data_IF_878082783803
#
_entry.id   IF_878082783803
#
_cell.length_a   1.000
_cell.length_b   1.000
_cell.length_c   1.000
_cell.angle_alpha   90.00
_cell.angle_beta   90.00
_cell.angle_gamma   90.00
#
_symmetry.space_group_name_H-M   'P 1'
#
loop_
_entity.id
_entity.type
_entity.pdbx_description
1 polymer ?
#
# COMPACT_ATOMS: atom_id res chain seq x y z
N UNK A 1 28.02 -5.21 37.83
CA UNK A 1 26.81 -3.77 37.40
C UNK A 1 27.20 -2.59 37.82
N UNK A 2 28.42 -2.41 39.14
CA UNK A 2 29.08 -0.94 39.61
C UNK A 2 30.00 -0.87 39.05
N UNK A 3 30.98 -1.53 37.91
CA UNK A 3 31.89 -1.04 37.34
C UNK A 3 31.54 -0.22 36.19
N UNK A 4 30.47 -0.70 35.09
CA UNK A 4 29.68 0.21 34.13
C UNK A 4 29.16 1.30 33.99
N UNK A 5 28.16 1.37 35.50
CA UNK A 5 27.46 2.60 35.76
C UNK A 5 28.81 3.77 36.05
N UNK A 6 29.75 3.18 36.82
CA UNK A 6 31.19 4.27 36.70
C UNK A 6 31.50 4.76 35.77
N UNK A 7 31.65 3.81 34.81
CA UNK A 7 32.56 4.15 33.83
C UNK A 7 31.62 4.98 32.59
N UNK A 8 30.78 4.94 32.70
CA UNK A 8 29.55 5.05 32.25
C UNK A 8 29.39 6.78 32.53
N UNK A 9 28.95 7.07 33.58
CA UNK A 9 29.27 8.86 34.20
C UNK A 9 30.63 9.21 33.96
N UNK A 10 31.48 8.27 34.56
CA UNK A 10 32.84 9.31 34.03
C UNK A 10 32.74 9.73 32.32
N UNK A 11 32.19 9.00 31.66
CA UNK A 11 32.58 9.40 30.23
C UNK A 11 31.44 10.80 29.54
N UNK A 12 30.54 10.49 30.53
CA UNK A 12 28.71 11.85 30.70
C UNK A 12 29.77 12.94 30.71
N UNK A 13 30.22 12.67 32.00
CA UNK A 13 31.27 13.99 32.81
C UNK A 13 32.23 14.43 31.84
N UNK A 14 33.01 13.83 31.18
CA UNK A 14 33.97 14.41 30.68
C UNK A 14 33.08 15.17 29.15
N UNK A 15 32.29 14.24 28.48
CA UNK A 15 31.52 14.85 27.20
C UNK A 15 30.85 16.47 28.01
N UNK A 16 30.15 16.39 29.25
CA UNK A 16 29.56 17.79 29.51
C UNK A 16 30.42 18.57 29.40
N UNK A 17 31.31 18.48 30.44
CA UNK A 17 33.15 19.52 30.47
C UNK A 17 33.40 19.73 29.12
N UNK A 18 33.21 19.42 27.91
CA UNK A 18 33.97 19.27 26.58
C UNK A 18 32.71 20.53 25.95
N UNK A 19 31.43 20.53 26.34
CA UNK A 19 30.33 21.40 26.07
C UNK A 19 30.11 22.33 26.41
N UNK A 20 31.20 23.22 27.68
CA UNK A 20 31.45 24.40 28.06
C UNK A 20 31.49 25.33 26.75
N UNK A 21 30.70 26.38 26.34
CA UNK A 21 30.74 27.19 25.16
C UNK A 21 31.62 27.95 25.65
N UNK A 22 32.59 27.63 24.45
CA UNK A 22 34.18 28.97 23.85
C UNK A 22 33.48 30.12 23.55
N UNK A 23 33.24 31.39 24.32
CA UNK A 23 33.63 32.81 23.92
C UNK A 23 34.32 32.92 22.70
N UNK A 24 34.01 33.05 22.13
CA UNK A 24 34.49 32.97 20.68
C UNK A 24 33.48 33.64 19.83
N UNK A 25 33.55 35.11 19.54
CA UNK A 25 32.88 35.61 18.41
C UNK A 25 32.85 34.66 17.39
N UNK A 26 31.32 34.10 16.91
CA UNK A 26 30.81 33.97 15.67
C UNK A 26 30.09 35.26 15.68
N UNK A 27 31.25 35.63 14.43
CA UNK A 27 30.51 36.39 12.99
C UNK A 27 29.21 36.12 12.97
N UNK A 28 28.73 37.13 12.89
CA UNK A 28 27.30 36.96 12.54
C UNK A 28 26.90 36.78 10.61
N UNK A 29 27.29 35.60 10.32
CA UNK A 29 27.14 35.30 8.92
C UNK A 29 25.43 35.82 8.41
N UNK A 30 25.30 36.84 8.46
CA UNK A 30 23.91 37.04 7.97
C UNK A 30 23.20 35.83 7.08
N UNK A 31 22.47 35.46 7.64
CA UNK A 31 21.46 34.19 7.27
C UNK A 31 20.61 35.34 6.59
N UNK A 32 20.62 35.34 5.48
CA UNK A 32 19.51 36.57 4.81
C UNK A 32 18.24 36.01 4.88
N UNK A 33 17.45 36.82 6.28
CA UNK A 33 16.66 36.49 5.89
C UNK A 33 15.48 36.62 4.70
N UNK A 34 15.06 35.46 4.32
CA UNK A 34 14.07 35.01 3.33
C UNK A 34 12.75 35.56 3.40
N UNK A 35 13.05 37.38 3.38
CA UNK A 35 11.36 37.98 3.16
C UNK A 35 10.25 36.88 3.23
N UNK A 36 9.28 36.35 3.41
CA UNK A 36 7.80 36.54 2.31
C UNK A 36 8.09 36.97 1.48
N UNK A 37 8.37 36.67 0.13
CA UNK A 37 8.12 37.68 -1.43
C UNK A 37 6.57 37.78 -1.09
N UNK A 38 6.25 39.50 -1.56
CA UNK A 38 5.04 39.75 -1.40
C UNK A 38 4.39 39.34 -1.90
N UNK A 39 2.79 38.29 -1.38
CA UNK A 39 1.99 37.95 -1.85
C UNK A 39 1.65 38.41 -3.50
N UNK A 40 2.07 37.56 -4.24
CA UNK A 40 1.94 37.97 -6.02
C UNK A 40 0.14 37.35 -6.10
N UNK A 41 -0.39 38.39 -5.91
CA UNK A 41 -2.38 38.69 -6.57
C UNK A 41 -1.99 37.97 -7.62
N UNK A 42 -2.11 36.59 -7.84
CA UNK A 42 -2.55 36.66 -9.24
C UNK A 42 -3.97 36.34 -8.88
N UNK A 43 -4.48 36.95 -9.88
CA UNK A 43 -5.79 36.85 -10.19
C UNK A 43 -6.14 36.00 -10.61
N UNK A 44 -5.70 34.56 -10.30
CA UNK A 44 -6.43 33.11 -10.18
C UNK A 44 -7.25 32.68 -9.19
N UNK A 45 -8.04 31.78 -9.15
CA UNK A 45 -9.15 31.70 -8.84
C UNK A 45 -8.55 30.95 -7.15
N UNK A 46 -8.96 30.95 -5.76
CA UNK A 46 -8.23 30.72 -4.77
C UNK A 46 -8.03 29.20 -4.80
N UNK A 47 -7.50 28.57 -4.47
CA UNK A 47 -7.36 27.36 -4.61
C UNK A 47 -8.27 26.64 -3.08
N UNK A 48 -8.25 27.18 -2.13
CA UNK A 48 -8.96 26.93 -1.01
C UNK A 48 -9.93 28.20 -0.38
N UNK A 49 -11.10 27.91 0.33
CA UNK A 49 -11.54 28.89 0.69
C UNK A 49 -11.07 30.13 1.83
N UNK A 50 -11.27 31.39 1.71
CA UNK A 50 -10.77 32.28 2.87
C UNK A 50 -11.29 31.60 4.36
N UNK A 51 -12.20 30.83 4.39
CA UNK A 51 -12.65 30.04 5.51
C UNK A 51 -12.95 28.65 5.77
N UNK A 52 -12.45 28.30 6.41
CA UNK A 52 -12.32 26.76 6.49
C UNK A 52 -13.69 26.38 7.56
N UNK A 53 -14.81 26.14 6.74
CA UNK A 53 -16.20 25.81 7.29
C UNK A 53 -16.00 24.88 8.12
N UNK A 54 -16.11 24.33 9.15
CA UNK A 54 -16.27 23.22 9.53
C UNK A 54 -17.57 22.78 9.80
N UNK A 55 -18.80 21.45 8.95
CA UNK A 55 -19.79 21.39 8.27
C UNK A 55 -20.31 19.90 9.19
N UNK A 56 -21.11 20.15 9.81
CA UNK A 56 -21.94 18.91 10.49
C UNK A 56 -23.10 18.47 9.46
N UNK A 57 -23.06 19.62 8.97
CA UNK A 57 -24.49 19.11 7.76
C UNK A 57 -24.06 18.83 6.45
N UNK A 58 -25.37 17.94 6.28
CA UNK A 58 -24.73 17.01 4.18
C UNK A 58 -24.96 18.75 3.78
N UNK A 59 -24.11 19.04 2.60
CA UNK A 59 -24.18 20.06 1.55
C UNK A 59 -24.34 21.07 1.82
N UNK A 60 -23.94 21.28 3.18
CA UNK A 60 -23.09 22.89 3.46
C UNK A 60 -21.83 23.33 2.92
N UNK A 61 -21.62 22.20 1.89
CA UNK A 61 -20.61 23.17 0.87
C UNK A 61 -21.13 23.01 -0.14
N UNK A 62 -22.09 22.80 -0.67
CA UNK A 62 -22.81 22.50 -2.30
C UNK A 62 -22.33 21.57 -2.50
N UNK A 63 -22.08 20.49 -2.22
CA UNK A 63 -21.38 19.11 -2.45
C UNK A 63 -22.43 18.58 -3.08
N UNK A 64 -22.35 17.84 -4.59
CA UNK A 64 -23.36 17.46 -5.09
C UNK A 64 -22.74 16.33 -5.73
N UNK A 65 -22.38 15.18 -5.16
CA UNK A 65 -20.99 13.74 -6.04
C UNK A 65 -22.15 13.77 -7.45
N UNK A 66 -20.70 13.41 -8.13
CA UNK A 66 -21.21 12.70 -9.33
C UNK A 66 -21.24 11.53 -9.02
N UNK A 67 -21.92 10.82 -9.86
CA UNK A 67 -22.76 9.48 -9.27
C UNK A 67 -21.97 8.10 -9.16
N UNK A 68 -21.56 7.43 -8.63
CA UNK A 68 -20.91 5.92 -8.18
C UNK A 68 -21.54 5.05 -7.79
N UNK A 69 -21.77 4.24 -8.97
CA UNK A 69 -22.79 3.13 -8.48
C UNK A 69 -21.73 1.95 -8.26
N UNK A 70 -21.21 1.22 -6.92
CA UNK A 70 -20.44 0.42 -7.16
C UNK A 70 -20.71 -0.68 -7.07
N UNK A 71 -19.93 -1.70 -7.88
CA UNK A 71 -20.41 -3.01 -8.58
C UNK A 71 -21.25 -2.82 -9.98
N UNK A 72 -21.48 -1.92 -10.42
CA UNK A 72 -21.89 -1.85 -11.51
C UNK A 72 -20.71 -2.13 -12.61
N UNK A 73 -21.08 -3.09 -13.64
CA UNK A 73 -20.47 -4.03 -14.81
C UNK A 73 -19.78 -2.86 -16.07
N UNK A 74 -20.60 -1.67 -16.24
CA UNK A 74 -20.16 -0.97 -17.32
C UNK A 74 -19.67 -0.13 -16.49
N UNK A 75 -18.77 0.64 -16.64
CA UNK A 75 -17.25 1.53 -16.14
C UNK A 75 -17.92 2.97 -16.12
N UNK A 76 -18.79 3.42 -17.14
CA UNK A 76 -19.36 4.51 -17.70
C UNK A 76 -20.35 4.57 -16.46
N UNK A 77 -21.42 3.23 -16.52
CA UNK A 77 -22.42 3.94 -15.15
C UNK A 77 -21.82 4.21 -13.96
N UNK A 78 -20.77 3.07 -14.01
CA UNK A 78 -20.31 3.23 -12.56
C UNK A 78 -20.23 4.26 -12.15
N UNK A 79 -19.16 5.05 -12.86
CA UNK A 79 -18.81 6.24 -12.49
C UNK A 79 -17.17 6.38 -11.86
N UNK A 80 -16.74 7.82 -12.05
CA UNK A 80 -14.76 7.73 -11.71
C UNK A 80 -15.07 7.61 -10.06
N UNK A 81 -13.97 7.25 -9.57
CA UNK A 81 -13.92 7.69 -8.19
C UNK A 81 -13.20 9.56 -8.52
N UNK A 82 -13.77 10.21 -7.39
CA UNK A 82 -13.02 11.13 -7.32
C UNK A 82 -13.14 11.92 -6.30
N UNK A 83 -11.99 11.74 -5.91
CA UNK A 83 -11.76 12.47 -4.36
C UNK A 83 -10.81 13.48 -4.24
N UNK A 84 -10.40 14.61 -5.24
CA UNK A 84 -9.76 15.47 -5.68
C UNK A 84 -10.77 17.20 -4.32
N UNK A 85 -9.51 17.61 -4.21
CA UNK A 85 -10.02 19.02 -3.41
C UNK A 85 -9.77 20.66 -4.33
N UNK A 86 -10.11 20.31 -6.10
CA UNK A 86 -9.51 20.83 -6.55
C UNK A 86 -10.70 21.88 -6.53
N UNK A 87 -10.77 22.96 -6.82
CA UNK A 87 -11.81 23.92 -7.45
C UNK A 87 -12.55 23.78 -8.79
N UNK A 88 -11.92 22.47 -9.59
CA UNK A 88 -12.92 22.14 -10.32
C UNK A 88 -13.12 20.76 -9.81
N UNK A 89 -13.27 20.23 -9.03
CA UNK A 89 -13.81 18.69 -8.52
C UNK A 89 -14.32 19.52 -6.84
N UNK A 90 -14.33 19.81 -6.37
CA UNK A 90 -14.66 20.15 -4.66
C UNK A 90 -15.98 19.76 -4.60
N UNK A 91 -16.70 20.33 -5.27
CA UNK A 91 -18.62 20.90 -5.24
C UNK A 91 -18.89 19.28 -6.44
N UNK A 92 -18.01 18.74 -7.00
CA UNK A 92 -18.56 16.60 -6.96
C UNK A 92 -17.77 15.95 -6.94
N UNK A 93 -17.00 16.21 -5.95
CA UNK A 93 -16.44 14.75 -5.43
C UNK A 93 -17.38 13.90 -4.80
N UNK A 94 -16.75 12.97 -5.10
CA UNK A 94 -17.57 11.83 -4.81
C UNK A 94 -17.06 10.62 -3.19
N UNK A 95 -15.87 11.08 -3.37
CA UNK A 95 -14.93 9.82 -2.53
C UNK A 95 -14.48 10.68 -1.38
N UNK A 96 -14.18 10.32 0.01
CA UNK A 96 -13.42 10.83 1.06
C UNK A 96 -12.13 10.83 1.16
N UNK A 97 -11.62 11.87 1.71
CA UNK A 97 -10.39 11.62 1.62
C UNK A 97 -9.16 12.13 0.89
N UNK A 98 -7.90 11.75 0.19
CA UNK A 98 -7.47 12.41 -0.31
C UNK A 98 -6.78 11.30 -1.64
N UNK A 99 -6.08 11.42 -2.34
CA UNK A 99 -5.60 10.64 -3.52
C UNK A 99 -4.31 10.58 -3.11
N UNK A 100 -3.75 9.42 -2.86
CA UNK A 100 -2.40 9.22 -2.65
C UNK A 100 -1.74 9.52 -1.12
N UNK A 101 -2.27 8.78 -0.52
CA UNK A 101 -2.11 9.61 0.92
C UNK A 101 -0.97 10.83 1.45
N UNK A 102 0.26 10.40 1.69
CA UNK A 102 1.55 11.03 1.51
C UNK A 102 1.51 12.05 1.13
N UNK A 103 0.79 12.23 -0.72
CA UNK A 103 1.27 12.56 -1.84
C UNK A 103 0.36 14.25 -1.69
N UNK A 104 -0.21 13.90 -0.72
CA UNK A 104 -1.51 15.00 -0.24
C UNK A 104 -0.96 16.24 0.40
N UNK A 105 -0.38 15.52 1.56
CA UNK A 105 0.76 16.35 2.25
C UNK A 105 1.79 17.07 1.68
N UNK A 106 2.56 16.29 0.80
CA UNK A 106 3.42 16.59 -0.37
C UNK A 106 3.28 18.22 -0.92
N UNK A 107 1.96 17.61 -1.82
CA UNK A 107 1.50 19.02 -2.15
C UNK A 107 1.12 20.16 -1.32
N UNK A 108 0.59 19.82 -0.05
CA UNK A 108 0.22 21.34 0.91
C UNK A 108 1.83 22.01 0.90
N UNK A 109 2.39 21.34 1.27
CA UNK A 109 3.77 22.09 2.07
C UNK A 109 4.25 22.80 0.58
N UNK A 110 4.48 22.11 -0.67
CA UNK A 110 4.65 22.89 -1.98
C UNK A 110 3.77 24.11 -2.33
N UNK A 111 2.27 24.06 -1.89
CA UNK A 111 1.09 25.53 -1.90
C UNK A 111 1.65 25.99 -1.16
N UNK A 112 2.13 25.32 0.35
CA UNK A 112 2.60 26.52 1.59
C UNK A 112 3.99 27.58 1.05
N UNK A 113 4.81 26.94 0.36
CA UNK A 113 6.25 27.39 0.27
C UNK A 113 5.62 28.28 -0.97
N UNK A 114 4.52 28.03 -1.85
CA UNK A 114 4.65 28.91 -3.07
C UNK A 114 5.61 28.27 -4.42
N UNK A 115 5.76 27.21 -4.36
CA UNK A 115 6.39 26.59 -5.23
C UNK A 115 5.53 25.66 -6.31
N UNK A 116 4.45 25.45 -5.83
CA UNK A 116 3.55 25.04 -6.72
C UNK A 116 3.12 25.92 -7.26
N UNK A 117 2.61 25.91 -9.06
CA UNK A 117 1.82 26.27 -10.35
C UNK A 117 0.39 25.82 -9.99
N UNK A 118 -0.38 26.72 -9.48
CA UNK A 118 -1.62 26.30 -9.09
C UNK A 118 -2.53 26.04 -10.17
N UNK A 119 -2.25 25.97 -11.27
CA UNK A 119 -2.85 25.94 -12.91
C UNK A 119 -2.31 24.41 -13.62
N UNK A 120 -0.96 24.19 -13.11
CA UNK A 120 -0.63 23.49 -13.28
C UNK A 120 -1.78 21.86 -13.13
N UNK A 121 -1.99 21.19 -13.79
CA UNK A 121 -2.72 19.89 -13.80
C UNK A 121 -1.61 18.17 -13.89
N UNK A 122 -2.27 17.54 -14.29
CA UNK A 122 -1.61 16.00 -14.14
C UNK A 122 -1.65 15.60 -15.52
N UNK A 123 -0.50 15.85 -16.19
CA UNK A 123 -0.83 15.12 -17.81
C UNK A 123 -0.85 13.36 -18.11
N UNK A 124 -1.94 12.86 -17.84
CA UNK A 124 -1.57 11.55 -18.43
C UNK A 124 -1.18 11.15 -19.58
N UNK A 125 -1.01 11.65 -20.38
CA UNK A 125 -0.30 11.35 -22.06
C UNK A 125 0.63 10.36 -21.74
N UNK A 126 0.86 9.01 -22.63
CA UNK A 126 1.54 7.98 -22.55
C UNK A 126 1.55 7.41 -21.39
N UNK A 127 0.31 7.78 -20.06
CA UNK A 127 0.60 6.53 -18.87
C UNK A 127 -0.15 5.66 -19.08
N UNK A 128 -0.34 5.01 -19.59
CA UNK A 128 -1.59 3.88 -20.32
C UNK A 128 -0.98 2.74 -19.81
N UNK A 129 -1.89 1.67 -19.29
CA UNK A 129 -1.30 0.37 -18.66
C UNK A 129 -0.40 -0.38 -19.93
N UNK A 130 0.69 -0.84 -19.40
CA UNK A 130 1.50 -1.54 -20.17
C UNK A 130 0.87 -3.03 -20.78
N UNK A 131 0.15 -3.18 -19.82
CA UNK A 131 -0.75 -4.69 -20.28
C UNK A 131 -2.03 -4.49 -19.47
N UNK A 132 -3.04 -5.17 -20.30
CA UNK A 132 -4.62 -5.25 -20.00
C UNK A 132 -4.81 -6.30 -19.18
N UNK A 133 -5.42 -5.36 -17.75
CA UNK A 133 -5.94 -6.65 -17.00
C UNK A 133 -7.48 -6.14 -16.63
N UNK A 134 -8.33 -7.75 -16.97
CA UNK A 134 -9.98 -7.58 -17.17
C UNK A 134 -10.23 -7.22 -18.47
N UNK A 135 -11.69 -6.63 -18.50
CA UNK A 135 -12.82 -6.94 -17.12
C UNK A 135 -12.74 -8.07 -16.76
N UNK A 136 -12.72 -8.43 -15.49
CA UNK A 136 -13.34 -9.56 -15.42
C UNK A 136 -14.65 -9.87 -14.29
N UNK A 137 -15.70 -11.10 -14.16
CA UNK A 137 -16.62 -11.19 -13.90
C UNK A 137 -17.11 -10.60 -12.29
N UNK A 138 -15.88 -10.42 -11.47
CA UNK A 138 -15.81 -10.25 -9.98
C UNK A 138 -15.67 -8.71 -9.94
N UNK A 139 -15.13 -8.01 -11.04
CA UNK A 139 -15.53 -6.22 -10.77
C UNK A 139 -16.87 -5.88 -10.23
N UNK A 140 -17.68 -6.70 -11.63
CA UNK A 140 -19.12 -6.09 -11.57
C UNK A 140 -20.28 -6.90 -10.05
N UNK A 141 -19.32 -7.17 -9.27
CA UNK A 141 -20.00 -8.47 -7.76
C UNK A 141 -19.62 -7.20 -6.76
N UNK A 142 -20.67 -6.31 -5.90
CA UNK A 142 -19.87 -5.18 -5.43
C UNK A 142 -19.26 -5.77 -3.90
N UNK A 143 -19.82 -7.14 -3.87
CA UNK A 143 -19.08 -7.76 -2.54
C UNK A 143 -17.79 -8.13 -2.34
N UNK A 144 -17.72 -8.78 -3.49
CA UNK A 144 -15.94 -9.25 -4.28
C UNK A 144 -14.79 -8.45 -3.93
N UNK A 145 -14.81 -7.16 -4.45
CA UNK A 145 -13.91 -6.43 -4.38
C UNK A 145 -14.25 -4.87 -3.93
N UNK A 146 -13.75 -4.58 -2.77
CA UNK A 146 -14.86 -3.39 -1.49
C UNK A 146 -13.63 -2.58 -1.26
N UNK A 147 -11.99 -3.05 -1.49
CA UNK A 147 -11.06 -2.15 -0.49
C UNK A 147 -10.09 -1.53 -2.03
N UNK A 148 -10.34 -1.45 -3.27
CA UNK A 148 -9.71 -1.06 -4.77
C UNK A 148 -10.35 -0.74 -5.48
N UNK A 149 -10.67 0.34 -6.87
CA UNK A 149 -11.00 0.34 -7.49
C UNK A 149 -10.99 -0.49 -8.34
N UNK A 150 -11.46 -1.69 -8.95
CA UNK A 150 -11.11 -2.50 -9.91
C UNK A 150 -10.83 -1.52 -11.61
N UNK A 151 -11.52 -0.35 -11.85
CA UNK A 151 -11.47 0.50 -12.72
C UNK A 151 -10.37 1.12 -12.78
N UNK A 152 -9.66 1.64 -11.67
CA UNK A 152 -8.17 2.41 -11.30
C UNK A 152 -7.35 2.48 -12.53
N UNK A 153 -6.97 1.74 -13.03
CA UNK A 153 -6.06 1.35 -13.56
C UNK A 153 -5.97 1.78 -15.59
N UNK A 154 -7.57 1.91 -15.83
CA UNK A 154 -8.24 2.32 -17.12
C UNK A 154 -8.61 3.57 -16.66
N UNK A 155 -8.71 4.66 -15.69
CA UNK A 155 -8.94 5.92 -15.24
C UNK A 155 -9.26 7.25 -16.72
N UNK A 156 -8.12 7.04 -16.97
CA UNK A 156 -7.59 7.92 -17.74
C UNK A 156 -8.13 7.82 -19.17
N UNK A 157 -8.56 6.81 -19.28
CA UNK A 157 -9.45 6.27 -21.02
C UNK A 157 -10.50 6.20 -20.64
N UNK A 158 -11.04 5.50 -19.81
CA UNK A 158 -12.46 5.67 -19.39
C UNK A 158 -13.16 7.04 -19.46
N UNK A 159 -12.45 7.89 -18.47
CA UNK A 159 -13.08 9.06 -18.12
C UNK A 159 -12.14 10.63 -18.58
N UNK A 160 -12.12 10.13 -19.93
CA UNK A 160 -11.28 11.35 -20.98
C UNK A 160 -11.72 12.47 -20.62
N UNK A 161 -13.06 12.31 -20.83
CA UNK A 161 -13.96 13.62 -21.32
C UNK A 161 -14.23 14.27 -20.35
N UNK A 162 -14.56 13.78 -18.97
CA UNK A 162 -14.53 14.58 -17.81
C UNK A 162 -13.00 15.47 -17.45
N UNK A 163 -11.91 14.51 -17.73
CA UNK A 163 -10.54 14.99 -17.09
C UNK A 163 -10.79 16.26 -18.42
N UNK A 164 -10.99 16.44 -19.44
CA UNK A 164 -10.85 17.13 -20.59
C UNK A 164 -11.66 18.51 -20.10
N UNK A 165 -13.06 18.30 -19.51
CA UNK A 165 -14.22 19.25 -18.96
C UNK A 165 -12.99 20.07 -17.49
N UNK A 166 -11.88 19.32 -17.02
CA UNK A 166 -11.30 20.23 -15.97
C UNK A 166 -11.53 19.22 -14.84
N UNK A 167 -12.07 17.90 -14.61
CA UNK A 167 -11.79 17.21 -13.60
C UNK A 167 -10.85 16.76 -12.94
N UNK A 168 -10.20 16.97 -11.89
CA UNK A 168 -9.34 16.38 -11.08
C UNK A 168 -9.37 14.67 -11.17
N UNK A 169 -9.72 13.81 -12.30
CA UNK A 169 -9.58 12.42 -11.39
C UNK A 169 -8.77 11.76 -11.86
N UNK A 170 -8.12 11.07 -11.05
CA UNK A 170 -6.79 10.49 -11.67
C UNK A 170 -6.60 8.17 -11.35
N UNK A 171 -5.64 8.16 -11.68
CA UNK A 171 -5.91 6.47 -11.55
C UNK A 171 -5.78 6.52 -9.95
N UNK A 172 -6.15 5.21 -9.74
CA UNK A 172 -5.77 4.71 -8.18
C UNK A 172 -5.39 3.35 -8.33
N UNK A 173 -4.66 2.82 -9.62
CA UNK A 173 -3.95 1.80 -9.80
C UNK A 173 -3.10 2.03 -11.26
N UNK A 174 -1.23 1.81 -11.40
CA UNK A 174 -0.77 1.73 -12.40
C UNK A 174 -0.33 0.41 -12.54
N UNK A 175 0.18 -0.03 -14.21
CA UNK A 175 0.21 -1.42 -14.46
C UNK A 175 2.02 -0.81 -15.39
N UNK A 176 3.01 -1.48 -15.26
CA UNK A 176 4.19 -1.45 -15.97
C UNK A 176 5.23 -2.48 -16.20
N UNK A 177 6.24 -2.77 -16.90
CA UNK A 177 7.20 -3.63 -17.19
C UNK A 177 8.30 -3.40 -16.47
N UNK A 178 8.63 -4.42 -15.67
CA UNK A 178 10.40 -4.17 -15.34
C UNK A 178 10.99 -5.13 -15.64
N UNK A 179 12.81 -4.61 -15.31
CA UNK A 179 13.55 -5.69 -15.25
C UNK A 179 13.83 -5.47 -13.59
N UNK A 180 14.16 -6.91 -12.85
CA UNK A 180 14.06 -7.33 -11.31
C UNK A 180 15.53 -7.69 -10.97
N UNK A 181 16.57 -7.30 -10.74
CA UNK A 181 17.88 -7.70 -10.42
C UNK A 181 17.81 -8.44 -8.91
N UNK A 182 17.91 -9.65 -8.95
CA UNK A 182 17.86 -10.16 -7.13
C UNK A 182 18.86 -11.24 -7.33
N UNK A 183 19.89 -11.32 -6.50
CA UNK A 183 21.19 -12.15 -6.46
C UNK A 183 20.81 -13.22 -5.79
N UNK A 184 19.86 -13.86 -4.98
CA UNK A 184 19.41 -15.06 -4.58
C UNK A 184 19.08 -16.01 -6.03
N UNK A 185 18.27 -15.04 -6.87
CA UNK A 185 17.62 -15.58 -8.36
C UNK A 185 18.98 -15.93 -9.15
N UNK A 186 19.72 -14.53 -8.93
CA UNK A 186 20.95 -14.83 -10.39
C UNK A 186 21.88 -15.61 -9.59
N UNK A 187 21.91 -16.10 -8.54
CA UNK A 187 22.69 -17.42 -7.89
C UNK A 187 22.23 -18.48 -8.26
N UNK A 188 20.55 -18.75 -8.27
CA UNK A 188 20.44 -20.12 -8.55
C UNK A 188 20.21 -20.48 -9.76
N UNK A 189 20.33 -19.57 -11.34
CA UNK A 189 20.73 -19.91 -12.47
C UNK A 189 21.95 -20.36 -12.35
N UNK A 190 23.07 -19.64 -11.94
CA UNK A 190 24.36 -20.30 -11.89
C UNK A 190 24.51 -21.79 -11.37
N UNK A 191 23.84 -21.71 -10.24
CA UNK A 191 23.52 -23.36 -10.01
C UNK A 191 22.86 -24.48 -10.71
N UNK A 192 22.34 -23.82 -11.73
CA UNK A 192 21.38 -24.35 -12.83
C UNK A 192 19.83 -24.89 -11.96
N UNK A 193 19.84 -24.46 -11.19
CA UNK A 193 18.40 -24.19 -10.52
C UNK A 193 17.27 -23.95 -11.18
N UNK A 194 17.57 -22.78 -11.88
CA UNK A 194 16.64 -21.98 -12.77
C UNK A 194 17.44 -22.03 -14.02
N UNK A 195 16.60 -21.53 -15.20
CA UNK A 195 16.84 -21.65 -16.45
C UNK A 195 16.73 -20.42 -17.13
N UNK A 196 17.54 -19.88 -17.73
CA UNK A 196 17.46 -18.89 -18.55
C UNK A 196 16.30 -18.96 -19.78
N UNK A 197 15.44 -18.51 -20.24
CA UNK A 197 13.89 -19.07 -20.70
C UNK A 197 13.85 -18.21 -22.15
N UNK A 198 14.61 -17.18 -22.75
CA UNK A 198 14.38 -16.60 -23.95
C UNK A 198 13.53 -15.60 -23.49
N UNK A 199 13.25 -14.81 -22.31
CA UNK A 199 12.43 -13.68 -21.79
C UNK A 199 10.99 -13.78 -21.56
N UNK A 200 10.93 -14.98 -21.05
CA UNK A 200 9.56 -15.75 -20.49
C UNK A 200 9.26 -14.53 -19.39
N UNK A 201 10.32 -15.46 -18.51
CA UNK A 201 10.27 -14.57 -16.85
C UNK A 201 11.96 -14.07 -16.51
N UNK A 202 13.12 -14.92 -17.26
CA UNK A 202 13.97 -14.73 -17.44
C UNK A 202 15.17 -14.61 -18.61
N UNK A 203 15.49 -13.19 -18.49
CA UNK A 203 16.38 -12.32 -19.61
C UNK A 203 17.89 -13.55 -19.50
N UNK A 204 18.57 -13.56 -20.80
CA UNK A 204 20.04 -13.56 -20.47
C UNK A 204 20.50 -13.36 -19.76
N UNK A 205 20.76 -12.27 -19.11
CA UNK A 205 21.33 -11.90 -17.82
C UNK A 205 21.17 -12.70 -16.98
N UNK A 206 19.92 -13.51 -16.38
CA UNK A 206 19.56 -13.72 -15.37
C UNK A 206 18.67 -12.32 -14.05
N UNK A 207 18.37 -11.61 -14.98
CA UNK A 207 17.11 -10.57 -14.66
C UNK A 207 15.86 -11.37 -14.50
N UNK A 208 14.64 -10.65 -13.98
CA UNK A 208 13.45 -10.97 -14.11
C UNK A 208 12.66 -10.05 -15.01
N UNK A 209 11.93 -10.45 -16.11
CA UNK A 209 10.86 -9.59 -16.54
C UNK A 209 9.82 -9.95 -15.92
N UNK A 210 9.27 -8.81 -15.30
CA UNK A 210 8.05 -8.99 -14.45
C UNK A 210 7.11 -7.52 -15.51
N UNK A 211 5.48 -8.13 -14.79
CA UNK A 211 4.39 -7.09 -14.69
C UNK A 211 3.96 -6.51 -13.63
N UNK A 212 4.27 -4.93 -13.03
CA UNK A 212 4.00 -4.73 -11.59
C UNK A 212 2.84 -4.06 -12.12
N UNK A 213 1.92 -4.02 -10.79
CA UNK A 213 0.58 -2.94 -10.80
C UNK A 213 1.00 -2.72 -9.30
N UNK A 214 0.93 -1.36 -9.26
CA UNK A 214 1.20 -0.27 -7.80
C UNK A 214 -0.70 -0.19 -7.48
N UNK A 215 -1.25 -0.32 -6.61
CA UNK A 215 -2.46 -0.35 -6.56
C UNK A 215 -2.77 0.68 -4.95
N UNK A 216 -3.02 1.77 -5.10
CA UNK A 216 -4.08 2.63 -4.08
C UNK A 216 -5.28 1.98 -3.32
N UNK A 217 -5.23 1.94 -2.41
CA UNK A 217 -6.92 1.75 -1.44
C UNK A 217 -7.34 2.48 -1.89
N UNK A 218 -8.83 1.94 -2.19
CA UNK A 218 -10.13 3.01 -2.26
C UNK A 218 -11.31 1.90 -1.88
N UNK A 219 -11.81 2.14 -0.66
CA UNK A 219 -12.63 1.51 0.15
C UNK A 219 -14.13 2.15 -0.13
N UNK A 220 -15.58 1.26 -0.67
CA UNK A 220 -16.45 0.91 -0.76
C UNK A 220 -17.39 0.79 0.70
N UNK A 221 -17.10 1.56 1.74
CA UNK A 221 -17.92 1.42 3.17
C UNK A 221 -18.84 0.81 3.42
N UNK A 222 -19.67 0.70 2.37
CA UNK A 222 -20.69 -0.30 3.15
C UNK A 222 -20.30 -1.81 2.74
N UNK A 223 -19.85 -2.01 1.86
CA UNK A 223 -19.10 -3.49 1.24
C UNK A 223 -17.87 -3.51 2.67
N UNK A 224 -16.71 -2.57 3.01
CA UNK A 224 -15.89 -2.74 3.97
C UNK A 224 -16.79 -3.13 5.53
N UNK A 225 -17.63 -2.54 5.70
CA UNK A 225 -18.77 -3.01 7.21
C UNK A 225 -18.95 -4.23 6.86
N UNK A 226 -20.08 -4.50 5.74
CA UNK A 226 -20.16 -5.96 5.57
C UNK A 226 -19.06 -7.00 5.93
N UNK A 227 -17.77 -6.79 5.39
CA UNK A 227 -16.71 -7.73 4.80
C UNK A 227 -16.27 -8.08 6.79
N UNK A 228 -16.18 -7.08 7.61
CA UNK A 228 -15.90 -7.02 8.77
C UNK A 228 -17.46 -7.49 9.94
N UNK A 229 -18.34 -7.49 9.42
CA UNK A 229 -19.75 -7.98 10.24
C UNK A 229 -20.06 -6.67 10.98
N UNK A 230 -19.81 -5.62 10.49
CA UNK A 230 -20.27 -4.38 11.38
C UNK A 230 -20.97 -3.70 10.96
N UNK A 231 -21.98 -2.49 11.23
CA UNK A 231 -22.95 -1.58 11.11
C UNK A 231 -22.09 -0.40 10.38
N UNK A 232 -22.49 0.05 9.10
CA UNK A 232 -21.28 1.31 8.40
C UNK A 232 -21.64 2.49 9.16
N UNK A 233 -22.31 2.65 9.98
CA UNK A 233 -22.16 3.43 10.72
C UNK A 233 -21.18 3.72 11.67
N UNK A 234 -21.22 2.44 12.92
CA UNK A 234 -20.22 2.38 13.35
C UNK A 234 -19.10 2.31 12.97
N UNK A 235 -18.34 1.38 11.58
CA UNK A 235 -17.21 1.97 11.21
C UNK A 235 -17.10 3.04 10.68
N UNK A 236 -17.65 3.77 9.74
CA UNK A 236 -17.50 5.46 9.68
C UNK A 236 -17.32 6.63 11.48
N UNK A 237 -18.07 6.08 12.42
CA UNK A 237 -17.65 6.53 13.62
C UNK A 237 -16.40 6.17 14.30
N UNK A 238 -15.93 5.00 14.32
CA UNK A 238 -14.63 4.63 14.80
C UNK A 238 -13.50 5.18 13.54
N UNK A 239 -13.55 4.93 12.27
CA UNK A 239 -12.49 5.58 11.63
C UNK A 239 -12.70 7.05 11.70
N UNK A 240 -13.85 8.15 12.23
CA UNK A 240 -13.39 9.67 12.59
C UNK A 240 -12.69 9.84 13.85
N UNK A 241 -13.39 9.28 15.13
CA UNK A 241 -12.78 9.32 16.02
C UNK A 241 -11.32 9.07 16.40
N UNK A 242 -10.74 7.59 16.03
CA UNK A 242 -9.91 7.17 16.15
C UNK A 242 -8.79 8.22 15.02
N UNK A 243 -8.96 8.33 13.93
CA UNK A 243 -8.34 9.85 13.13
C UNK A 243 -8.18 10.92 13.71
N UNK A 244 -8.57 11.07 14.92
CA UNK A 244 -8.60 12.51 15.92
C UNK A 244 -9.78 13.49 14.69
N UNK A 245 -11.04 12.83 14.17
CA UNK A 245 -11.59 13.83 13.66
C UNK A 245 -11.00 14.49 12.45
N UNK A 246 -10.18 13.65 11.31
CA UNK A 246 -9.47 14.07 10.67
C UNK A 246 -10.13 14.12 8.96
N UNK A 247 -11.02 13.25 9.08
CA UNK A 247 -11.92 13.04 7.85
C UNK A 247 -13.62 13.70 8.31
N UNK A 248 -14.17 14.34 8.19
CA UNK A 248 -15.26 14.75 9.11
C UNK A 248 -16.69 14.57 8.09
N UNK A 249 -16.19 14.21 6.96
CA UNK A 249 -17.25 13.87 5.52
C UNK A 249 -17.65 12.10 5.91
N UNK A 250 -17.18 11.60 7.03
CA UNK A 250 -17.49 10.05 7.37
C UNK A 250 -18.55 10.27 8.24
N UNK A 251 -19.13 11.07 9.23
CA UNK A 251 -19.83 11.67 9.80
C UNK A 251 -21.31 12.07 8.93
N UNK A 252 -20.55 13.55 8.58
CA UNK A 252 -21.33 14.32 8.21
C UNK A 252 -22.01 13.93 6.54
N UNK A 253 -21.47 13.23 6.01
CA UNK A 253 -21.81 12.90 4.23
C UNK A 253 -22.41 11.37 4.53
N UNK A 254 -23.26 11.30 5.32
CA UNK A 254 -23.22 9.54 4.29
C UNK A 254 -24.23 9.00 3.27
N UNK A 255 -23.80 10.41 2.39
CA UNK A 255 -24.26 9.98 0.89
C UNK A 255 -23.07 9.62 0.40
N UNK A 256 -22.32 10.33 0.14
CA UNK A 256 -20.18 9.85 0.44
C UNK A 256 -20.10 8.58 0.52
N UNK A 257 -20.34 6.82 -0.62
CA UNK A 257 -19.80 5.68 0.23
C UNK A 257 -18.48 5.16 -0.11
N UNK A 258 -17.65 5.80 -0.62
CA UNK A 258 -16.51 5.86 -0.76
C UNK A 258 -14.96 6.76 0.01
N UNK A 259 -14.58 6.03 0.79
CA UNK A 259 -13.43 6.67 1.39
C UNK A 259 -11.91 6.02 0.96
N UNK A 260 -10.97 6.94 0.59
CA UNK A 260 -9.16 7.14 0.47
C UNK A 260 -8.79 6.86 1.45
N UNK A 261 -8.43 5.42 2.53
CA UNK A 261 -7.45 5.91 3.63
C UNK A 261 -6.25 6.13 2.90
N UNK A 262 -5.42 6.48 4.07
CA UNK A 262 -4.02 7.20 3.56
C UNK A 262 -2.52 5.59 3.96
N UNK A 263 -3.83 4.53 4.37
CA UNK A 263 -2.63 2.96 4.57
C UNK A 263 -3.97 1.94 3.66
N UNK A 264 -3.07 1.05 3.19
CA UNK A 264 -3.54 -0.21 2.54
C UNK A 264 -3.53 -0.47 1.37
N UNK A 265 -2.14 0.72 0.57
CA UNK A 265 -1.53 0.00 -0.14
C UNK A 265 -1.24 -1.06 -0.87
N UNK A 266 -0.50 -1.74 -2.06
CA UNK A 266 0.23 -2.95 -2.27
C UNK A 266 0.41 -3.11 -3.39
N UNK A 267 1.17 -3.86 -4.07
CA UNK A 267 2.04 -3.95 -5.38
C UNK A 267 2.09 -5.33 -5.88
N UNK A 268 1.69 -5.41 -6.76
CA UNK A 268 1.45 -7.13 -7.69
C UNK A 268 2.47 -7.35 -8.38
N UNK A 269 3.39 -8.46 -8.73
CA UNK A 269 4.23 -8.57 -9.30
C UNK A 269 3.78 -10.10 -10.13
N UNK A 270 3.78 -10.14 -11.40
CA UNK A 270 3.10 -10.96 -12.08
C UNK A 270 4.40 -11.68 -12.81
N UNK A 271 5.02 -12.72 -12.78
CA UNK A 271 5.56 -13.68 -13.03
C UNK A 271 5.01 -14.24 -14.60
N UNK A 272 5.79 -14.47 -15.79
CA UNK A 272 4.63 -15.09 -16.96
C UNK A 272 4.12 -14.43 -17.78
N UNK A 273 3.30 -14.94 -18.58
CA UNK A 273 1.99 -14.49 -19.27
C UNK A 273 1.26 -13.53 -18.52
N UNK A 274 0.79 -12.61 -18.05
CA UNK A 274 -0.53 -12.22 -17.33
C UNK A 274 -2.55 -12.46 -17.58
N UNK A 275 -2.62 -13.04 -19.10
CA UNK A 275 -3.15 -13.66 -19.19
C UNK A 275 -4.10 -14.93 -19.06
N UNK A 276 -2.70 -15.65 -17.96
CA UNK A 276 -2.70 -16.85 -17.42
C UNK A 276 -3.26 -16.90 -16.00
N UNK A 277 -2.96 -15.59 -15.52
CA UNK A 277 -3.61 -15.41 -13.78
C UNK A 277 -5.38 -15.97 -14.22
N UNK A 278 -6.02 -15.65 -15.10
CA UNK A 278 -7.62 -15.90 -14.64
C UNK A 278 -7.91 -17.12 -15.77
N UNK A 279 -6.99 -17.94 -16.31
CA UNK A 279 -7.32 -19.20 -16.90
C UNK A 279 -7.27 -19.79 -15.87
N UNK A 280 -8.83 -20.71 -15.63
CA UNK A 280 -8.51 -22.08 -14.75
C UNK A 280 -7.93 -23.14 -15.21
N UNK A 281 -7.87 -23.38 -16.83
CA UNK A 281 -6.63 -24.36 -17.35
C UNK A 281 -5.22 -24.23 -17.29
N UNK A 282 -4.79 -22.77 -16.63
CA UNK A 282 -3.19 -22.86 -16.47
C UNK A 282 -2.97 -22.97 -15.38
N UNK A 283 -2.03 -23.45 -14.44
CA UNK A 283 -1.72 -23.68 -13.46
C UNK A 283 -0.70 -22.23 -12.87
N UNK A 284 -1.48 -21.81 -11.18
CA UNK A 284 -0.85 -20.25 -10.56
C UNK A 284 -0.35 -20.46 -9.81
N UNK A 285 0.70 -20.20 -9.50
CA UNK A 285 1.30 -20.23 -8.03
C UNK A 285 1.36 -18.86 -7.49
N UNK A 286 0.91 -18.37 -6.39
CA UNK A 286 0.62 -17.12 -5.43
C UNK A 286 1.24 -17.41 -4.35
N UNK A 287 2.38 -16.02 -3.93
CA UNK A 287 2.56 -15.57 -2.49
C UNK A 287 1.80 -14.69 -2.15
N UNK A 288 0.74 -14.19 -1.10
CA UNK A 288 0.98 -12.85 -0.47
C UNK A 288 1.92 -13.11 0.88
N UNK A 289 2.20 -11.84 0.41
CA UNK A 289 3.61 -11.34 1.51
C UNK A 289 3.11 -9.54 1.94
N UNK A 290 3.43 -9.38 3.55
CA UNK A 290 3.18 -8.35 3.88
C UNK A 290 4.51 -7.88 4.18
N UNK A 291 4.88 -6.50 3.74
CA UNK A 291 5.91 -5.99 4.05
C UNK A 291 6.89 -5.70 5.49
N UNK A 292 8.37 -6.27 5.09
CA UNK A 292 9.32 -6.40 6.39
C UNK A 292 10.31 -5.55 5.67
N UNK A 293 10.63 -4.22 5.80
CA UNK A 293 11.43 -3.77 5.05
C UNK A 293 13.24 -3.91 5.70
N UNK A 294 13.02 -4.05 6.57
CA UNK A 294 14.41 -4.49 7.47
C UNK A 294 15.21 -5.45 6.40
N UNK A 295 13.78 -6.54 6.83
CA UNK A 295 14.31 -8.00 5.97
C UNK A 295 14.44 -8.25 4.60
N UNK A 296 13.08 -7.45 4.11
CA UNK A 296 12.91 -7.78 2.46
C UNK A 296 14.09 -7.24 2.10
N UNK A 297 14.27 -6.02 2.27
CA UNK A 297 15.54 -4.69 1.66
C UNK A 297 16.92 -5.17 2.23
N UNK A 298 16.59 -5.17 3.28
CA UNK A 298 18.14 -4.73 3.92
C UNK A 298 18.74 -6.68 4.76
N UNK A 299 17.84 -7.36 4.14
CA UNK A 299 18.72 -8.35 5.02
C UNK A 299 18.83 -8.42 5.97
N UNK A 300 17.70 -8.00 7.25
CA UNK A 300 17.74 -8.53 8.91
C UNK A 300 17.35 -10.07 8.88
N UNK A 301 18.43 -10.51 9.88
CA UNK A 301 18.16 -11.70 10.59
C UNK A 301 17.04 -11.97 11.57
N UNK A 302 16.27 -10.83 11.94
CA UNK A 302 15.15 -10.61 12.89
C UNK A 302 14.24 -11.29 12.54
N UNK A 303 13.59 -11.96 11.09
CA UNK A 303 13.08 -12.84 10.72
C UNK A 303 13.28 -13.59 9.45
N UNK A 304 12.21 -13.79 9.27
CA UNK A 304 11.95 -15.00 8.06
C UNK A 304 11.53 -14.28 6.67
N UNK A 305 11.42 -12.99 6.60
CA UNK A 305 10.20 -12.73 5.52
C UNK A 305 10.39 -12.99 4.42
N UNK A 306 12.44 -12.35 4.36
CA UNK A 306 13.21 -12.45 2.75
C UNK A 306 13.43 -13.57 2.07
N UNK A 307 13.60 -14.68 3.28
CA UNK A 307 13.55 -15.90 2.65
C UNK A 307 12.35 -16.74 2.12
N UNK A 308 11.34 -16.21 2.78
CA UNK A 308 9.77 -16.51 2.00
C UNK A 308 9.88 -16.10 0.83
N UNK A 309 10.28 -14.45 0.84
CA UNK A 309 9.72 -13.86 -0.85
C UNK A 309 10.31 -14.44 -1.79
N UNK A 310 12.46 -14.70 -1.35
CA UNK A 310 12.81 -15.00 -2.25
C UNK A 310 12.46 -16.84 -2.90
N UNK A 311 11.68 -17.22 -2.24
CA UNK A 311 11.62 -18.57 -2.75
C UNK A 311 9.93 -18.65 -3.07
N UNK A 312 9.27 -17.68 -2.86
CA UNK A 312 7.82 -17.21 -3.44
C UNK A 312 8.14 -16.64 -4.75
N UNK A 313 9.55 -15.64 -5.40
CA UNK A 313 9.90 -15.54 -6.69
C UNK A 313 10.43 -16.79 -7.27
N UNK A 314 11.17 -17.71 -6.70
CA UNK A 314 11.69 -19.05 -7.12
C UNK A 314 10.77 -19.96 -7.46
N UNK A 315 9.44 -19.94 -7.20
CA UNK A 315 8.46 -20.90 -7.30
C UNK A 315 7.65 -20.40 -8.52
N UNK A 316 7.22 -19.39 -8.62
CA UNK A 316 6.95 -18.25 -9.34
C UNK A 316 7.56 -18.03 -10.80
N UNK A 317 8.90 -18.12 -11.14
CA UNK A 317 9.70 -18.17 -11.92
C UNK A 317 9.43 -19.56 -12.57
N UNK A 318 9.47 -20.52 -11.75
CA UNK A 318 9.74 -22.14 -12.35
C UNK A 318 8.27 -22.18 -12.68
N UNK A 319 6.97 -21.71 -12.08
CA UNK A 319 5.80 -22.54 -12.95
C UNK A 319 5.44 -21.32 -14.27
N UNK A 320 5.89 -20.25 -14.19
CA UNK A 320 5.90 -19.43 -15.37
C UNK A 320 6.53 -20.37 -16.52
N UNK A 321 7.96 -20.39 -16.32
CA UNK A 321 8.63 -21.61 -17.48
C UNK A 321 7.98 -22.74 -17.65
N UNK A 322 6.95 -23.18 -16.56
CA UNK A 322 6.47 -24.52 -17.15
C UNK A 322 4.95 -24.68 -17.58
N UNK A 323 4.74 -22.94 -18.45
CA UNK A 323 3.32 -22.84 -19.04
C UNK A 323 1.80 -22.58 -18.13
N UNK A 324 2.83 -21.82 -16.81
CA UNK A 324 1.94 -21.51 -15.99
C UNK A 324 2.28 -20.28 -15.52
N UNK A 325 1.89 -19.41 -14.25
CA UNK A 325 2.20 -17.96 -14.04
C UNK A 325 2.17 -17.48 -12.25
N UNK A 326 3.06 -17.30 -12.15
CA UNK A 326 3.38 -16.76 -10.61
C UNK A 326 2.67 -15.23 -10.35
N UNK A 327 2.53 -15.11 -9.21
CA UNK A 327 1.98 -13.95 -8.23
C UNK A 327 2.16 -13.85 -7.33
N UNK A 328 3.03 -12.36 -6.94
CA UNK A 328 3.50 -12.27 -5.81
C UNK A 328 2.67 -11.07 -5.53
N UNK A 329 1.89 -10.84 -4.47
CA UNK A 329 1.25 -9.85 -3.33
C UNK A 329 1.73 -8.98 -2.57
N UNK A 330 2.43 -7.99 -2.55
CA UNK A 330 2.74 -7.58 -1.61
C UNK A 330 2.29 -6.15 -1.59
N UNK A 331 1.57 -6.20 0.63
CA UNK A 331 0.90 -5.70 1.01
C UNK A 331 1.74 -4.30 1.60
N UNK A 332 1.63 -3.29 1.39
CA UNK A 332 2.51 -2.28 2.54
C UNK A 332 2.02 -2.26 4.13
N UNK A 333 2.46 -2.98 4.92
CA UNK A 333 1.69 -3.07 6.29
C UNK A 333 3.07 -3.61 6.86
N UNK A 334 4.35 -3.08 6.65
CA UNK A 334 5.43 -2.74 8.40
C UNK A 334 4.21 -3.14 9.18
N UNK A 335 5.15 -4.08 10.14
CA UNK A 335 4.52 -3.86 11.35
C UNK A 335 3.54 -4.25 11.82
N UNK A 336 2.66 -5.39 11.02
CA UNK A 336 1.35 -5.80 11.01
C UNK A 336 0.28 -4.59 10.92
N UNK A 337 0.51 -3.61 9.67
CA UNK A 337 -0.02 -2.19 9.85
C UNK A 337 0.01 -1.53 11.47
N UNK A 338 1.06 -1.49 12.22
CA UNK A 338 0.97 -0.81 13.34
C UNK A 338 2.63 -0.06 12.82
N UNK A 339 3.21 -0.21 12.37
CA UNK A 339 3.84 0.19 11.57
C UNK A 339 5.40 0.11 12.61
N UNK A 340 6.50 0.41 12.24
CA UNK A 340 7.95 0.12 11.96
C UNK A 340 8.22 -0.07 13.53
N UNK A 341 8.35 1.28 13.68
CA UNK A 341 8.36 1.78 15.56
C UNK A 341 7.69 0.66 16.32
N UNK A 342 6.17 0.30 16.65
CA UNK A 342 5.80 -1.07 17.40
C UNK A 342 6.69 -2.15 16.98
N UNK A 343 7.04 -2.62 15.51
CA UNK A 343 7.91 -3.72 15.50
C UNK A 343 8.66 -4.02 15.87
N UNK A 344 9.54 -2.60 16.37
CA UNK A 344 11.38 -2.46 16.73
C UNK A 344 11.39 -2.72 18.47
N UNK A 345 10.08 -2.46 18.68
CA UNK A 345 9.67 -2.66 20.63
C UNK A 345 9.45 -3.81 20.77
N UNK A 346 8.78 -4.52 20.27
CA UNK A 346 8.50 -5.88 20.61
C UNK A 346 9.81 -6.77 20.25
N UNK A 347 10.45 -6.58 19.27
CA UNK A 347 11.42 -7.05 18.89
C UNK A 347 12.39 -6.91 20.04
N UNK A 348 12.78 -5.68 20.59
CA UNK A 348 13.45 -5.34 21.99
C UNK A 348 13.12 -5.95 23.02
N UNK A 349 11.38 -6.42 22.90
CA UNK A 349 11.18 -6.99 23.98
C UNK A 349 11.80 -8.68 23.85
N UNK A 350 11.73 -8.95 22.90
CA UNK A 350 11.82 -10.39 23.02
C UNK A 350 13.59 -10.94 22.53
N UNK A 351 14.55 -9.81 22.34
CA UNK A 351 15.90 -9.86 22.67
C UNK A 351 16.30 -10.14 23.64
N UNK A 352 15.35 -9.27 24.89
CA UNK A 352 15.43 -9.39 26.28
C UNK A 352 15.03 -10.43 27.65
N UNK A 353 14.38 -11.51 26.29
CA UNK A 353 13.79 -12.44 26.76
C UNK A 353 14.88 -14.09 26.66
N UNK A 354 15.13 -14.69 28.48
CA UNK A 354 16.18 -15.57 28.14
C UNK A 354 15.59 -16.78 27.38
N UNK A 355 16.21 -17.15 26.71
CA UNK A 355 16.23 -18.38 25.90
C UNK A 355 15.09 -18.25 24.53
N UNK A 356 15.14 -16.70 24.26
CA UNK A 356 14.07 -16.30 22.72
C UNK A 356 12.92 -16.18 23.02
N UNK A 357 11.77 -16.02 22.47
CA UNK A 357 10.39 -16.16 22.12
C UNK A 357 9.87 -17.05 21.25
N UNK A 358 8.86 -17.88 21.55
CA UNK A 358 8.15 -18.86 21.35
C UNK A 358 7.09 -17.76 20.19
N UNK A 359 6.53 -18.46 18.45
CA UNK A 359 5.49 -17.78 18.18
C UNK A 359 4.57 -17.18 18.45
N UNK A 360 3.93 -17.51 19.48
CA UNK A 360 2.53 -17.39 20.60
C UNK A 360 3.01 -15.84 21.46
N UNK A 361 4.17 -16.21 21.94
CA UNK A 361 4.61 -15.02 23.02
C UNK A 361 5.07 -13.82 22.03
N UNK A 362 5.62 -14.54 20.97
CA UNK A 362 5.45 -12.86 19.81
C UNK A 362 4.15 -12.09 19.75
N UNK A 363 3.15 -12.77 19.35
CA UNK A 363 1.72 -12.61 18.67
C UNK A 363 1.42 -11.82 20.18
N UNK A 364 1.31 -12.09 21.47
CA UNK A 364 0.94 -11.25 22.60
C UNK A 364 2.14 -10.39 22.95
N UNK A 365 2.90 -10.56 23.09
CA UNK A 365 4.08 -9.37 23.21
C UNK A 365 3.59 -7.97 21.81
N UNK A 366 3.11 -8.52 20.83
CA UNK A 366 2.47 -7.34 19.76
C UNK A 366 1.53 -6.61 20.06
N UNK A 367 0.36 -7.67 21.05
CA UNK A 367 -0.77 -7.09 20.94
C UNK A 367 -0.61 -6.41 22.40
N UNK A 368 0.31 -6.54 23.09
CA UNK A 368 0.66 -5.62 24.49
C UNK A 368 1.35 -4.36 23.91
N UNK A 369 2.26 -4.45 23.42
CA UNK A 369 3.07 -3.58 23.05
C UNK A 369 2.30 -2.43 22.14
N UNK A 370 1.43 -2.78 21.26
CA UNK A 370 0.56 -1.89 20.10
C UNK A 370 -0.90 -1.70 21.11
N UNK A 371 -1.30 -1.93 21.79
CA UNK A 371 -2.28 -2.23 22.57
C UNK A 371 -3.38 -2.74 21.64
N UNK A 372 -3.32 -3.15 21.03
CA UNK A 372 -4.83 -3.66 19.68
C UNK A 372 -3.91 -4.74 19.08
N UNK A 373 -5.15 -5.65 18.95
CA UNK A 373 -5.13 -7.30 18.23
C UNK A 373 -4.42 -7.01 16.82
N UNK A 374 -3.56 -8.52 16.26
CA UNK A 374 -3.36 -7.90 14.92
C UNK A 374 -4.58 -7.84 14.15
N UNK A 375 -4.57 -7.29 13.28
CA UNK A 375 -5.61 -6.80 12.56
C UNK A 375 -5.37 -6.51 10.87
N UNK A 376 -4.33 -7.12 10.53
CA UNK A 376 -3.75 -7.33 8.90
C UNK A 376 -4.79 -6.84 8.17
N UNK A 377 -6.13 -6.71 8.41
CA UNK A 377 -6.99 -6.22 7.37
C UNK A 377 -7.15 -7.61 5.99
N UNK A 378 -6.99 -9.07 6.67
CA UNK A 378 -6.78 -10.20 5.90
C UNK A 378 -8.36 -10.46 5.44
N UNK A 379 -9.75 -9.57 5.80
CA UNK A 379 -10.87 -9.27 4.97
C UNK A 379 -10.47 -9.06 4.05
N UNK A 380 -9.78 -8.10 3.74
CA UNK A 380 -9.70 -7.60 2.89
C UNK A 380 -8.66 -7.87 2.03
N UNK A 381 -7.82 -8.62 1.84
CA UNK A 381 -6.80 -9.37 1.02
C UNK A 381 -7.18 -10.06 0.12
N UNK A 382 -8.29 -11.15 0.05
CA UNK A 382 -8.69 -11.30 -1.23
C UNK A 382 -9.19 -10.67 -3.06
N UNK A 383 -9.36 -9.16 -2.31
CA UNK A 383 -9.75 -7.95 -3.38
C UNK A 383 -9.00 -8.74 -4.53
N UNK A 384 -7.84 -7.95 -4.07
CA UNK A 384 -6.68 -8.27 -4.98
C UNK A 384 -6.77 -9.39 -6.00
N UNK A 385 -7.04 -10.33 -5.23
CA UNK A 385 -7.11 -12.03 -5.89
C UNK A 385 -8.27 -11.85 -7.30
N UNK A 386 -9.23 -10.81 -6.16
CA UNK A 386 -10.54 -10.95 -7.41
C UNK A 386 -10.28 -9.64 -8.44
N UNK A 387 -9.37 -8.81 -8.38
CA UNK A 387 -9.20 -7.71 -9.61
C UNK A 387 -8.57 -8.58 -10.61
N UNK A 388 -7.76 -9.36 -10.03
CA UNK A 388 -7.12 -10.36 -10.84
C UNK A 388 -7.48 -11.12 -12.01
N UNK A 389 -8.85 -11.51 -11.36
CA UNK A 389 -9.89 -12.55 -12.16
C UNK A 389 -8.77 -14.06 -11.32
N UNK A 390 -8.55 -14.41 -10.30
CA UNK A 390 -8.17 -15.33 -9.91
C UNK A 390 -9.62 -15.66 -9.27
N UNK A 391 -9.38 -17.79 -9.47
CA UNK A 391 -10.92 -17.95 -8.93
C UNK A 391 -10.38 -19.37 -8.51
N UNK A 392 -8.93 -19.80 -8.94
CA UNK A 392 -8.12 -20.95 -7.91
C UNK A 392 -6.74 -20.44 -7.99
N UNK A 393 -6.11 -21.16 -7.13
CA UNK A 393 -4.45 -21.08 -6.63
C UNK A 393 -3.82 -23.14 -6.83
N UNK A 394 -3.57 -23.10 -7.51
CA UNK A 394 -3.06 -24.64 -7.36
C UNK A 394 -1.97 -24.58 -6.43
N UNK A 395 -0.81 -23.36 -5.95
CA UNK A 395 -0.26 -23.36 -5.26
C UNK A 395 0.34 -22.37 -4.30
N UNK A 396 -0.39 -22.15 -3.04
CA UNK A 396 -0.36 -21.34 -2.72
C UNK A 396 1.04 -20.90 -1.14
N UNK A 397 1.99 -20.43 -1.53
CA UNK A 397 3.41 -20.15 -0.65
C UNK A 397 3.20 -19.22 0.55
N UNK A 398 2.75 -20.49 1.61
CA UNK A 398 1.86 -20.02 2.63
C UNK A 398 1.70 -20.83 3.87
N UNK A 399 2.14 -20.93 4.81
CA UNK A 399 1.56 -21.41 5.74
C UNK A 399 0.25 -20.89 7.01
N UNK A 400 0.50 -19.54 6.52
CA UNK A 400 -0.67 -18.63 7.25
C UNK A 400 -1.92 -19.43 7.38
N UNK A 401 -2.67 -19.94 8.16
CA UNK A 401 -4.37 -20.05 8.11
C UNK A 401 -5.02 -18.78 8.36
N UNK A 402 -5.33 -17.32 8.84
CA UNK A 402 -5.41 -16.57 8.07
C UNK A 402 -5.52 -16.00 6.94
N UNK A 403 -4.45 -16.19 6.03
CA UNK A 403 -4.73 -16.12 4.97
C UNK A 403 -5.12 -16.88 4.21
N UNK A 404 -4.99 -18.08 4.45
CA UNK A 404 -6.05 -19.24 3.36
C UNK A 404 -6.99 -19.36 3.94
N UNK A 405 -7.90 -18.99 5.07
CA UNK A 405 -9.25 -18.91 5.15
C UNK A 405 -9.80 -17.75 4.73
N UNK A 406 -8.92 -16.56 4.97
CA UNK A 406 -9.72 -15.33 4.08
C UNK A 406 -9.72 -15.43 2.36
N UNK A 407 -8.32 -16.63 1.86
CA UNK A 407 -8.77 -16.49 0.09
C UNK A 407 -10.00 -17.32 -0.15
N UNK A 408 -9.79 -18.85 0.96
CA UNK A 408 -10.99 -19.89 0.69
C UNK A 408 -12.56 -19.12 0.70
N UNK A 409 -12.81 -18.21 2.12
CA UNK A 409 -13.60 -17.99 2.45
C UNK A 409 -14.43 -16.96 1.28
N UNK A 410 -13.58 -16.22 0.38
CA UNK A 410 -13.99 -15.73 -0.44
C UNK A 410 -14.47 -16.00 -1.71
N UNK A 411 -14.19 -17.40 -1.59
CA UNK A 411 -14.69 -18.34 -2.94
C UNK A 411 -13.32 -18.19 -3.68
N UNK A 412 -12.35 -18.45 -3.48
CA UNK A 412 -10.98 -18.95 -4.11
C UNK A 412 -10.95 -20.08 -3.84
N UNK A 413 -10.70 -21.17 -4.38
CA UNK A 413 -10.10 -22.12 -4.25
C UNK A 413 -8.58 -22.48 -4.05
N UNK A 414 -7.96 -22.79 -3.24
CA UNK A 414 -6.42 -23.77 -3.11
C UNK A 414 -6.53 -24.95 -2.65
N UNK A 415 -5.63 -25.08 -3.62
CA UNK A 415 -5.10 -26.93 -4.28
C UNK A 415 -4.06 -27.36 -3.19
N UNK A 416 -3.20 -26.36 -2.94
CA UNK A 416 -1.64 -27.12 -2.27
C UNK A 416 -1.48 -25.45 -1.16
N UNK A 417 -0.86 -26.11 0.05
CA UNK A 417 -0.16 -25.07 0.75
C UNK A 417 1.44 -25.90 0.63
N UNK A 418 2.09 -24.85 0.33
CA UNK A 418 3.69 -25.12 0.26
C UNK A 418 4.42 -24.05 1.38
N UNK A 419 4.72 -25.03 2.20
CA UNK A 419 5.88 -24.43 2.75
C UNK A 419 7.38 -23.93 2.63
N UNK A 420 7.82 -23.60 2.91
CA UNK A 420 9.29 -22.94 2.58
C UNK A 420 10.29 -24.35 3.17
N UNK A 421 11.10 -24.39 2.57
CA UNK A 421 12.09 -25.88 2.88
C UNK A 421 12.83 -25.44 3.74
N UNK A 422 12.96 -26.16 4.72
CA UNK A 422 13.66 -25.63 6.03
C UNK A 422 15.41 -25.26 5.86
N UNK A 423 16.14 -25.65 5.14
CA UNK A 423 17.00 -25.54 4.08
C UNK A 423 17.64 -23.85 3.96
N UNK A 424 16.26 -22.92 4.06
CA UNK A 424 16.09 -22.13 3.07
C UNK A 424 15.93 -20.93 4.26
N UNK A 425 15.33 -21.70 5.56
CA UNK A 425 15.77 -20.89 6.95
C UNK A 425 16.94 -20.89 7.69
N UNK A 426 17.21 -19.02 7.53
CA UNK A 426 18.60 -18.97 8.49
C UNK A 426 18.36 -19.45 10.30
N UNK A 427 19.73 -19.96 10.41
CA UNK A 427 19.33 -20.24 11.49
C UNK A 427 19.00 -19.63 12.64
N UNK A 428 19.62 -18.21 12.63
CA UNK A 428 19.49 -17.59 13.54
C UNK A 428 18.17 -16.90 13.28
N UNK A 429 17.25 -17.35 13.07
CA UNK A 429 15.57 -16.63 12.25
C UNK A 429 14.74 -17.86 13.22
N UNK A 430 15.19 -18.97 13.45
CA UNK A 430 14.36 -19.87 14.25
C UNK A 430 14.01 -19.83 15.52
#
# INVERSE_FOLDING_TARGET
FDSYEKQTNDKLTKLQAQLKPSSEKIEKTKVKEVQPKPNVTSKGSKIYPDIIILTTYPDQFGIKPIPLEWGEHDPKARGPVLASRHPSSIKVRNAIGAYGGSYCVYRALAVAMGALDLDHRPDFQNTEPTVTIGPHPQWGIPDKIVSLDPFGHLTTTLFSSQIAQGLDIRPTIAITKAHMKVPEIENLVKEGKLKVDGNIVLNETGELNVVKAAVEPVWYLPGVASRFGIDEGALRRALFEDTGGMYPELITRPDLKVFLPPIGGLSVYIFGNPAFISDSSKRLTVRVHDECNGSDVFGSDICTCRPYLIYGMEESVKEAQNGGAGVIVYFRKEGRALGEVTKYLVYNARKRSAGGDTADNYFLRTENVAGVKDMRFQALMPDVLHWLGITKIDRMLSMSNMKYDAIVGSGISIHERVPIPDELIPPDSR
#
